data_IF_629614964271
#
_entry.id   IF_629614964271
#
_cell.length_a   1.000
_cell.length_b   1.000
_cell.length_c   1.000
_cell.angle_alpha   90.00
_cell.angle_beta   90.00
_cell.angle_gamma   90.00
#
_symmetry.space_group_name_H-M   'P 1'
#
loop_
_entity.id
_entity.type
_entity.pdbx_description
1 polymer ?
#
# COMPACT_ATOMS: atom_id res chain seq x y z
N UNK A 1 -9.70 -8.35 -15.81
CA UNK A 1 -9.52 -7.08 -16.03
C UNK A 1 -8.42 -6.57 -16.69
N UNK A 2 -8.75 -5.40 -17.53
CA UNK A 2 -8.18 -5.02 -18.68
C UNK A 2 -7.44 -3.79 -18.04
N UNK A 3 -6.28 -3.13 -18.29
CA UNK A 3 -5.89 -1.70 -18.36
C UNK A 3 -6.67 -0.92 -17.82
N UNK A 4 -7.57 -0.31 -18.98
CA UNK A 4 -8.37 1.01 -18.52
C UNK A 4 -9.23 0.78 -17.61
N UNK A 5 -10.05 -0.72 -17.06
CA UNK A 5 -10.91 -0.76 -16.05
C UNK A 5 -10.12 -0.97 -14.84
N UNK A 6 -8.74 -1.39 -14.66
CA UNK A 6 -7.86 -0.64 -13.24
C UNK A 6 -7.30 0.24 -13.61
N UNK A 7 -7.32 1.37 -14.37
CA UNK A 7 -7.40 2.78 -14.20
C UNK A 7 -8.11 3.55 -13.97
N UNK A 8 -9.32 2.71 -14.13
CA UNK A 8 -11.05 3.84 -13.45
C UNK A 8 -11.72 3.12 -12.01
N UNK A 9 -10.70 2.09 -11.77
CA UNK A 9 -11.33 1.30 -10.92
C UNK A 9 -10.27 1.19 -9.07
N UNK A 10 -9.10 1.18 -9.66
CA UNK A 10 -7.94 1.00 -8.53
C UNK A 10 -7.49 2.38 -8.39
N UNK A 11 -6.85 2.33 -9.71
CA UNK A 11 -5.40 3.42 -9.80
C UNK A 11 -6.41 4.91 -9.49
N UNK A 12 -7.40 5.03 -9.80
CA UNK A 12 -8.24 6.45 -9.26
C UNK A 12 -7.73 6.35 -8.20
N UNK A 13 -7.54 5.90 -6.81
CA UNK A 13 -7.19 6.10 -5.50
C UNK A 13 -6.23 6.23 -5.62
N UNK A 14 -5.20 6.46 -6.20
CA UNK A 14 -3.26 6.31 -5.85
C UNK A 14 -3.51 7.98 -4.77
N UNK A 15 -3.79 9.13 -5.04
CA UNK A 15 -3.70 10.03 -4.64
C UNK A 15 -3.84 9.78 -2.66
N UNK A 16 -5.49 9.34 -3.04
CA UNK A 16 -5.62 9.36 -1.44
C UNK A 16 -4.84 8.46 -0.52
N UNK A 17 -4.67 6.78 -1.51
CA UNK A 17 -4.01 5.82 -0.46
C UNK A 17 -2.63 6.55 -0.32
N UNK A 18 -2.00 7.12 -0.93
CA UNK A 18 -0.68 8.23 -1.15
C UNK A 18 -0.77 8.92 0.11
N UNK A 19 -1.80 9.99 0.58
CA UNK A 19 -1.93 10.91 1.70
C UNK A 19 -1.65 10.12 2.80
N UNK A 20 -3.15 9.06 2.87
CA UNK A 20 -3.34 8.12 3.95
C UNK A 20 -1.99 7.52 4.33
N UNK A 21 -1.27 6.89 3.44
CA UNK A 21 -0.05 6.19 3.79
C UNK A 21 1.48 7.50 4.54
N UNK A 22 0.69 8.53 3.87
CA UNK A 22 2.33 9.42 4.19
C UNK A 22 1.84 9.34 5.34
N UNK A 23 0.39 10.01 6.17
CA UNK A 23 0.23 9.95 7.49
C UNK A 23 0.35 9.09 8.50
N UNK A 24 1.02 7.65 7.77
CA UNK A 24 1.13 6.32 8.86
C UNK A 24 2.81 6.43 8.26
N UNK A 25 3.74 6.62 7.55
CA UNK A 25 4.70 6.41 7.64
C UNK A 25 5.77 7.89 7.56
N UNK A 26 5.03 8.94 7.72
CA UNK A 26 5.80 10.43 8.34
C UNK A 26 6.90 10.49 7.09
N UNK A 27 7.57 9.81 6.52
CA UNK A 27 8.59 9.52 4.83
C UNK A 27 7.43 9.73 3.72
N UNK A 28 8.13 10.59 2.73
CA UNK A 28 7.24 10.71 1.34
C UNK A 28 7.63 9.56 0.41
N UNK A 29 9.09 8.91 0.71
CA UNK A 29 9.61 8.18 0.00
C UNK A 29 9.05 6.57 0.12
N UNK A 30 8.79 6.43 1.40
CA UNK A 30 8.33 5.16 1.77
C UNK A 30 6.77 4.96 1.81
N UNK A 31 6.50 6.16 1.49
CA UNK A 31 4.78 6.27 1.56
C UNK A 31 4.35 6.19 -0.36
N UNK A 32 5.41 6.27 -1.13
CA UNK A 32 5.48 6.71 -2.30
C UNK A 32 5.68 4.86 -2.58
N UNK A 33 6.41 4.36 -2.21
CA UNK A 33 7.21 2.77 -2.46
C UNK A 33 6.23 1.75 -1.82
N UNK A 34 5.83 2.53 -0.42
CA UNK A 34 4.16 1.67 0.14
C UNK A 34 2.49 1.97 -0.82
N UNK A 35 2.77 2.89 -1.51
CA UNK A 35 1.74 2.44 -2.40
C UNK A 35 2.12 2.09 -3.95
N UNK A 36 2.96 2.05 -4.35
CA UNK A 36 3.58 1.60 -5.30
C UNK A 36 3.58 -0.36 -5.40
N UNK A 37 3.89 -0.93 -4.00
CA UNK A 37 3.75 -1.70 -3.78
C UNK A 37 2.60 -2.52 -3.60
N UNK A 38 1.44 -1.79 -2.88
CA UNK A 38 -0.18 -2.30 -3.20
C UNK A 38 -0.61 -2.14 -4.65
N UNK A 39 -0.15 -1.20 -5.55
CA UNK A 39 -0.65 -1.42 -7.03
C UNK A 39 -0.07 -2.31 -7.84
N UNK A 40 1.00 -2.53 -7.32
CA UNK A 40 1.89 -3.61 -8.48
C UNK A 40 0.97 -5.29 -7.35
N UNK A 41 0.76 -5.46 -6.52
CA UNK A 41 -0.14 -6.51 -6.03
C UNK A 41 -1.52 -6.45 -6.77
N UNK A 42 -2.02 -5.54 -6.58
CA UNK A 42 -3.46 -5.38 -7.08
C UNK A 42 -3.21 -5.76 -8.25
N UNK A 43 -2.38 -5.39 -9.57
CA UNK A 43 -2.48 -5.32 -10.66
C UNK A 43 -2.06 -7.10 -10.81
N UNK A 44 -1.41 -7.51 -10.15
CA UNK A 44 -1.22 -9.15 -10.26
C UNK A 44 -2.06 -9.84 -9.85
N UNK A 45 -3.58 -9.15 -9.19
CA UNK A 45 -4.56 -10.32 -8.30
C UNK A 45 -5.17 -9.14 -9.48
N UNK A 46 -5.69 -8.48 -10.40
CA UNK A 46 -6.76 -8.23 -10.74
C UNK A 46 -7.78 -8.52 -11.39
N UNK A 47 -8.28 -10.15 -11.99
CA UNK A 47 -9.13 -10.30 -12.09
C UNK A 47 -9.79 -11.47 -11.28
N UNK A 48 -9.05 -10.98 -9.93
CA UNK A 48 -10.27 -11.61 -8.60
C UNK A 48 -10.56 -10.52 -7.96
N UNK A 49 -10.01 -9.16 -8.33
CA UNK A 49 -10.83 -8.10 -7.84
C UNK A 49 -12.27 -7.68 -8.12
N UNK A 50 -12.57 -7.92 -8.74
CA UNK A 50 -14.00 -7.72 -9.73
C UNK A 50 -15.06 -8.20 -8.26
N UNK A 51 -14.57 -9.57 -7.64
CA UNK A 51 -15.34 -10.22 -6.64
C UNK A 51 -15.33 -9.10 -5.39
N UNK A 52 -14.31 -7.82 -5.41
CA UNK A 52 -15.08 -6.88 -4.16
C UNK A 52 -15.92 -6.16 -4.54
N UNK A 53 -16.87 -5.81 -3.39
CA UNK A 53 -18.07 -4.99 -3.35
C UNK A 53 -17.46 -3.36 -2.89
N UNK A 54 -16.58 -3.39 -2.64
CA UNK A 54 -16.32 -2.11 -2.86
C UNK A 54 -14.55 -1.65 -2.60
N UNK A 55 -14.13 -1.84 -3.75
CA UNK A 55 -12.79 -1.57 -4.32
C UNK A 55 -12.06 -0.73 -3.56
N UNK A 56 -12.73 0.83 -3.44
CA UNK A 56 -12.08 1.70 -2.16
C UNK A 56 -11.47 1.46 -0.88
N UNK A 57 -12.43 0.84 -0.07
CA UNK A 57 -12.40 0.03 0.93
C UNK A 57 -11.36 -0.81 0.93
N UNK A 58 -11.07 -1.53 0.10
CA UNK A 58 -10.07 -2.47 -0.19
C UNK A 58 -8.92 -2.49 -0.15
N UNK A 59 -8.77 -1.05 -1.53
CA UNK A 59 -7.13 -0.52 -1.66
C UNK A 59 -7.07 0.02 -0.40
N UNK A 60 -7.63 0.88 0.44
CA UNK A 60 -7.28 1.68 1.72
C UNK A 60 -6.39 0.63 3.43
N UNK A 61 -7.53 -0.83 2.90
CA UNK A 61 -6.91 -1.41 4.26
C UNK A 61 -5.78 -2.43 3.66
N UNK A 62 -5.56 -2.46 2.03
CA UNK A 62 -4.72 -3.13 2.12
C UNK A 62 -3.18 -1.98 1.69
N UNK A 63 -3.00 -0.46 1.65
CA UNK A 63 -1.92 0.77 2.07
C UNK A 63 -2.30 0.54 3.36
N UNK A 64 -3.15 0.29 4.68
CA UNK A 64 -3.14 0.71 5.97
C UNK A 64 -1.83 -0.67 6.03
N UNK A 65 -2.02 -2.22 4.96
CA UNK A 65 -1.47 -3.17 6.34
C UNK A 65 -0.23 -2.83 6.04
N UNK A 66 0.40 -2.72 4.48
CA UNK A 66 1.52 -2.02 4.09
C UNK A 66 1.69 -1.12 4.82
N UNK A 67 1.65 0.00 5.17
CA UNK A 67 2.32 0.45 5.44
C UNK A 67 2.70 0.44 7.29
N UNK A 68 1.52 0.00 7.96
CA UNK A 68 1.66 -0.94 9.01
C UNK A 68 3.03 -1.94 9.15
N UNK A 69 3.26 -2.98 8.37
CA UNK A 69 4.18 -3.74 8.09
C UNK A 69 5.66 -3.35 8.08
N UNK A 70 5.64 -1.96 7.15
CA UNK A 70 7.23 -1.36 7.18
C UNK A 70 7.46 -0.75 8.49
N UNK A 71 6.28 -0.04 9.10
CA UNK A 71 6.35 0.40 10.56
C UNK A 71 7.15 -0.54 11.30
N UNK A 72 6.77 -1.81 11.22
CA UNK A 72 7.19 -3.30 12.40
C UNK A 72 7.89 -3.53 11.73
N UNK A 73 8.87 -3.88 10.55
CA UNK A 73 10.11 -3.88 10.16
C UNK A 73 11.37 -2.89 10.75
N UNK A 74 10.59 -1.92 10.25
CA UNK A 74 11.74 -0.62 10.84
C UNK A 74 12.15 -0.53 12.03
N UNK A 75 11.29 -1.04 13.09
CA UNK A 75 11.52 -0.95 14.38
C UNK A 75 12.41 -2.25 14.92
N UNK A 76 11.75 -3.58 13.72
CA UNK A 76 12.77 -4.91 14.50
C UNK A 76 13.76 -4.73 13.96
N UNK A 77 14.53 -3.94 13.14
CA UNK A 77 15.91 -3.21 12.35
C UNK A 77 16.49 -1.85 13.44
N UNK A 78 15.84 -1.40 13.76
CA UNK A 78 16.69 -0.61 14.77
C UNK A 78 16.79 -1.25 16.33
N UNK A 79 15.75 -2.53 16.99
CA UNK A 79 15.95 -2.88 17.70
C UNK A 79 17.05 -4.22 17.72
N UNK A 80 17.51 -4.57 16.59
CA UNK A 80 18.60 -5.51 16.14
C UNK A 80 20.04 -4.97 16.21
N UNK A 81 20.05 -3.88 15.76
CA UNK A 81 20.86 -2.91 14.96
C UNK A 81 21.56 -2.07 16.87
N UNK A 82 20.50 -1.77 17.46
CA UNK A 82 20.80 -1.31 19.34
C UNK A 82 21.91 -2.59 19.81
N UNK A 83 21.22 -3.96 19.49
CA UNK A 83 21.89 -4.85 20.50
C UNK A 83 23.16 -5.55 19.95
N UNK A 84 23.51 -5.44 18.68
CA UNK A 84 24.72 -5.20 18.13
C UNK A 84 25.40 -4.10 17.82
N UNK A 85 25.32 -3.19 18.67
CA UNK A 85 26.33 -1.96 18.83
C UNK A 85 26.99 -2.14 20.06
#
# INVERSE_FOLDING_TARGET
MNQEQFKNTVFIHKDKLFRFAKRILVDDDEAFDAVQNVMMRLWQLKDQLLQYKNMEAFCMQSVKNEALNRLKKDKVRADFVEQHQ
#
